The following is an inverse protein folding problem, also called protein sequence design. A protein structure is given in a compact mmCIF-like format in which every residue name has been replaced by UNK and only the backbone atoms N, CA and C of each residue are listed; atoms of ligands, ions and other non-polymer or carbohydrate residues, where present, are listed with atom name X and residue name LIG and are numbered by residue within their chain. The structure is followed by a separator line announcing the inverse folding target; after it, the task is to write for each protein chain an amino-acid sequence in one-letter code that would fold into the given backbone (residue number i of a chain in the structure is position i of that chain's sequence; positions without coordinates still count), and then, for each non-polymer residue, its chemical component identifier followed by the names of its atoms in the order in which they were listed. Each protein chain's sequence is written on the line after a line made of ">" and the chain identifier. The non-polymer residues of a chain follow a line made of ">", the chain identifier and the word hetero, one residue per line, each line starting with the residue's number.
data_IF_573588004675
#
_entry.id   IF_573588004675
#
_cell.length_a   1.000
_cell.length_b   1.000
_cell.length_c   1.000
_cell.angle_alpha   90.00
_cell.angle_beta   90.00
_cell.angle_gamma   90.00
#
_symmetry.space_group_name_H-M   'P 1'
#
loop_
_entity.id
_entity.type
_entity.pdbx_description
1 polymer ?
#
# COMPACT_ATOMS: atom_id res chain seq x y z
N UNK A 1 -22.75 17.65 4.56
CA UNK A 1 -21.69 16.92 4.29
C UNK A 1 -22.05 15.87 4.03
N UNK A 2 -20.76 15.46 2.94
CA UNK A 2 -21.25 14.42 2.09
C UNK A 2 -20.78 13.07 3.33
N UNK A 3 -21.88 12.42 3.25
CA UNK A 3 -21.27 10.89 3.44
C UNK A 3 -20.40 9.78 3.70
N UNK A 4 -20.09 9.86 2.39
CA UNK A 4 -18.50 9.23 1.48
C UNK A 4 -17.39 9.33 2.31
N UNK A 5 -16.78 8.51 2.65
CA UNK A 5 -15.41 8.19 3.22
C UNK A 5 -14.86 8.82 2.61
N UNK A 6 -13.97 9.64 3.37
CA UNK A 6 -12.01 9.93 2.25
C UNK A 6 -11.41 9.22 2.43
N UNK A 7 -11.07 8.97 1.16
CA UNK A 7 -10.26 7.45 0.74
C UNK A 7 -9.13 8.32 0.25
N UNK A 8 -7.73 8.04 0.98
CA UNK A 8 -6.68 8.35 -0.02
C UNK A 8 -5.59 7.12 -0.56
N UNK A 9 -4.86 7.12 -1.42
CA UNK A 9 -4.24 6.02 -2.02
C UNK A 9 -2.68 6.80 -2.39
N UNK A 10 -1.68 6.22 -1.58
CA UNK A 10 -0.57 6.98 -1.48
C UNK A 10 0.41 6.21 -2.36
N UNK A 11 1.01 6.31 -3.51
CA UNK A 11 1.60 5.32 -4.41
C UNK A 11 2.52 6.24 -5.47
N UNK A 12 3.13 5.50 -6.49
CA UNK A 12 3.55 6.09 -7.23
C UNK A 12 3.43 7.70 -8.80
N UNK A 13 1.71 7.67 -8.28
CA UNK A 13 1.69 8.37 -9.07
C UNK A 13 0.57 8.18 -10.01
N UNK A 14 0.18 8.93 -11.08
CA UNK A 14 -0.64 8.62 -12.14
C UNK A 14 -0.10 9.10 -13.25
N UNK A 15 -0.26 8.30 -14.79
CA UNK A 15 -0.07 9.00 -16.20
C UNK A 15 -0.88 10.23 -16.16
N UNK A 16 -0.62 10.78 -17.08
CA UNK A 16 -1.10 12.42 -17.65
C UNK A 16 -2.57 12.17 -18.36
N UNK A 17 -2.70 10.43 -19.20
CA UNK A 17 -3.90 11.11 -19.92
C UNK A 17 -4.17 9.16 -19.03
N UNK A 18 -5.43 9.06 -18.87
CA UNK A 18 -6.06 7.73 -17.55
C UNK A 18 -7.56 7.87 -17.88
N UNK A 19 -7.98 6.58 -17.23
CA UNK A 19 -9.62 6.35 -17.33
C UNK A 19 -10.24 6.67 -15.94
N UNK A 20 -9.63 6.41 -15.37
CA UNK A 20 -10.22 7.04 -13.80
C UNK A 20 -10.43 8.29 -13.29
N UNK A 21 -9.80 9.06 -14.24
CA UNK A 21 -10.16 10.49 -14.03
C UNK A 21 -11.25 10.94 -13.44
N UNK A 22 -13.00 10.61 -13.95
CA UNK A 22 -13.57 11.06 -13.43
C UNK A 22 -14.16 10.59 -12.00
N UNK A 23 -12.81 9.26 -11.15
CA UNK A 23 -13.35 9.13 -10.15
C UNK A 23 -12.50 9.57 -8.83
N UNK A 24 -11.82 10.46 -9.40
CA UNK A 24 -10.75 11.20 -8.58
C UNK A 24 -11.23 12.59 -7.57
N UNK A 25 -11.41 12.59 -6.65
CA UNK A 25 -11.44 13.99 -5.67
C UNK A 25 -10.34 14.97 -6.52
N UNK A 26 -9.06 14.35 -6.03
CA UNK A 26 -7.65 15.27 -6.20
C UNK A 26 -6.52 14.44 -6.76
N UNK A 27 -5.27 15.13 -7.44
CA UNK A 27 -4.37 14.27 -7.75
C UNK A 27 -3.24 15.17 -7.20
N UNK A 28 -2.65 14.92 -6.06
CA UNK A 28 -1.38 15.76 -5.47
C UNK A 28 0.25 14.85 -5.95
N UNK A 29 0.91 15.58 -6.12
CA UNK A 29 2.45 15.34 -5.50
C UNK A 29 2.69 15.91 -4.70
N UNK A 30 3.13 15.21 -3.69
CA UNK A 30 3.54 15.78 -2.31
C UNK A 30 4.91 16.52 -2.45
N UNK A 31 5.87 15.84 -3.23
CA UNK A 31 7.16 16.18 -3.23
C UNK A 31 7.61 17.32 -4.62
N UNK A 32 7.20 18.54 -4.61
CA UNK A 32 7.33 19.38 -5.77
C UNK A 32 8.51 19.42 -6.64
N UNK A 33 9.47 18.37 -6.39
CA UNK A 33 10.59 18.25 -7.22
C UNK A 33 10.74 16.99 -8.31
N UNK A 34 9.61 16.34 -7.04
CA UNK A 34 9.84 14.83 -7.74
C UNK A 34 9.77 14.66 -8.97
N UNK A 35 10.52 13.79 -9.96
CA UNK A 35 10.74 13.45 -11.77
C UNK A 35 9.68 12.49 -11.49
N UNK A 36 9.15 12.09 -12.64
CA UNK A 36 8.43 11.22 -13.44
C UNK A 36 9.10 9.69 -13.65
N UNK A 37 8.28 8.56 -12.57
CA UNK A 37 9.17 7.08 -13.18
C UNK A 37 7.70 6.54 -13.38
N UNK A 38 8.24 6.40 -14.88
CA UNK A 38 6.50 5.74 -15.92
C UNK A 38 6.65 4.33 -15.16
N UNK A 39 7.13 3.76 -14.43
CA UNK A 39 6.86 2.44 -13.74
C UNK A 39 5.63 2.59 -12.01
N UNK A 40 6.50 3.81 -11.27
CA UNK A 40 5.39 4.06 -10.76
C UNK A 40 4.23 4.52 -10.47
N UNK A 41 4.24 5.57 -11.67
CA UNK A 41 2.89 5.89 -12.73
C UNK A 41 2.02 4.64 -13.27
N UNK A 42 2.39 3.86 -13.75
CA UNK A 42 1.51 2.54 -13.81
C UNK A 42 1.33 1.87 -12.76
N UNK A 43 2.38 1.64 -12.01
CA UNK A 43 1.95 1.40 -10.53
C UNK A 43 0.61 1.92 -9.82
N UNK A 44 0.41 3.15 -9.92
CA UNK A 44 -0.21 3.84 -9.22
C UNK A 44 -1.64 4.15 -10.20
N UNK A 45 -1.38 3.69 -11.53
CA UNK A 45 -2.40 3.52 -12.08
C UNK A 45 -3.54 2.41 -11.63
N UNK A 46 -2.46 1.00 -11.60
CA UNK A 46 -3.16 0.01 -11.10
C UNK A 46 -3.94 -0.49 -10.12
N UNK A 47 -3.12 0.56 -8.94
CA UNK A 47 -3.45 0.08 -7.64
C UNK A 47 -4.75 0.74 -7.00
N UNK A 48 -4.72 2.41 -8.08
CA UNK A 48 -6.16 2.86 -7.46
C UNK A 48 -7.30 2.34 -8.65
N UNK A 49 -6.78 1.76 -9.53
CA UNK A 49 -8.17 1.18 -10.50
C UNK A 49 -8.63 0.15 -9.70
N UNK A 50 -7.97 -0.97 -9.03
CA UNK A 50 -8.01 -1.81 -8.24
C UNK A 50 -8.79 -1.88 -6.93
N UNK A 51 -8.42 -0.37 -6.92
CA UNK A 51 -9.18 0.09 -5.42
C UNK A 51 -10.71 0.47 -5.51
N UNK A 52 -10.73 1.04 -6.88
CA UNK A 52 -12.35 1.38 -7.41
C UNK A 52 -13.15 0.76 -7.62
N UNK A 53 -12.80 -0.41 -8.12
CA UNK A 53 -13.88 -1.34 -9.33
C UNK A 53 -13.16 -2.70 -9.27
N UNK A 54 -12.16 -2.91 -8.35
CA UNK A 54 -12.11 -4.85 -7.70
C UNK A 54 -11.41 -5.53 -9.14
N UNK A 55 -11.78 -6.71 -9.09
CA UNK A 55 -11.13 -7.68 -9.84
C UNK A 55 -12.41 -6.88 -11.51
N UNK A 56 -11.90 -6.99 -12.93
CA UNK A 56 -12.98 -6.29 -13.58
C UNK A 56 -12.31 -7.56 -14.73
N UNK A 57 -13.18 -8.43 -15.05
CA UNK A 57 -13.46 -9.85 -16.17
C UNK A 57 -13.37 -8.92 -17.32
N UNK A 58 -12.71 -9.48 -18.40
CA UNK A 58 -12.43 -9.12 -19.73
C UNK A 58 -13.72 -8.96 -20.36
N UNK A 59 -13.87 -7.52 -21.10
CA UNK A 59 -15.09 -7.54 -21.74
C UNK A 59 -16.24 -7.72 -21.16
N UNK A 60 -16.07 -7.16 -19.45
CA UNK A 60 -16.86 -6.76 -18.39
C UNK A 60 -17.06 -5.57 -18.13
N UNK A 61 -18.26 -4.82 -17.99
CA UNK A 61 -18.70 -3.23 -16.97
C UNK A 61 -18.04 -3.60 -15.87
N UNK A 62 -17.39 -2.16 -15.46
CA UNK A 62 -16.89 -1.78 -14.01
C UNK A 62 -18.29 -1.40 -13.15
N UNK A 63 -17.97 -1.80 -12.34
CA UNK A 63 -19.43 -1.15 -11.34
C UNK A 63 -18.86 0.47 -11.23
N UNK A 64 -19.87 0.90 -10.79
CA UNK A 64 -19.93 2.20 -10.05
C UNK A 64 -18.84 2.24 -8.55
N UNK A 65 -17.66 3.42 -8.39
CA UNK A 65 -16.90 3.08 -7.56
C UNK A 65 -17.97 3.49 -6.43
N UNK A 66 -17.89 3.20 -4.63
CA UNK A 66 -18.20 3.15 -3.55
C UNK A 66 -17.72 4.53 -3.23
N UNK A 67 -16.82 4.96 -3.65
CA UNK A 67 -16.16 6.39 -3.02
C UNK A 67 -15.60 6.70 -4.08
N UNK A 68 -14.77 8.55 -3.93
CA UNK A 68 -13.75 9.42 -4.76
C UNK A 68 -12.82 9.29 -4.19
N UNK A 69 -11.77 8.98 -4.86
CA UNK A 69 -10.26 8.89 -4.24
C UNK A 69 -9.61 10.26 -4.08
N UNK A 70 -8.55 10.59 -3.28
CA UNK A 70 -7.57 11.42 -3.48
C UNK A 70 -6.07 10.22 -3.61
N UNK A 71 -5.50 10.51 -4.83
CA UNK A 71 -4.51 9.53 -5.29
C UNK A 71 -2.88 10.87 -4.67
N UNK A 72 -2.81 10.26 -3.99
CA UNK A 72 -0.98 11.33 -3.44
C UNK A 72 0.26 10.70 -3.81
N UNK A 73 0.90 11.14 -4.91
CA UNK A 73 2.33 10.65 -5.35
C UNK A 73 2.87 10.85 -3.80
N UNK A 74 4.09 10.09 -3.72
CA UNK A 74 4.50 9.86 -2.19
C UNK A 74 6.25 9.19 -2.74
N UNK A 75 6.36 9.02 -4.35
CA UNK A 75 7.33 8.05 -5.07
C UNK A 75 7.94 9.13 -6.09
N UNK A 76 9.13 9.22 -6.32
CA UNK A 76 9.97 9.55 -7.54
C UNK A 76 10.96 8.91 -8.41
N UNK A 77 11.76 9.07 -9.19
CA UNK A 77 12.73 8.35 -9.85
C UNK A 77 12.99 7.56 -9.51
N UNK A 78 13.88 8.47 -8.08
CA UNK A 78 15.07 7.58 -7.38
C UNK A 78 14.69 6.84 -6.38
N UNK A 79 13.32 6.51 -6.57
CA UNK A 79 12.32 5.37 -5.33
C UNK A 79 13.32 4.03 -5.66
N UNK A 80 13.37 3.33 -4.57
CA UNK A 80 14.15 2.38 -4.66
C UNK A 80 15.52 2.38 -4.84
N UNK A 81 16.44 2.99 -4.85
CA UNK A 81 17.63 3.45 -5.40
C UNK A 81 17.83 3.15 -3.46
N UNK A 82 19.31 2.55 -3.44
CA UNK A 82 20.16 2.62 -2.23
C UNK A 82 20.04 3.52 -1.58
N UNK A 83 19.61 4.73 -1.32
CA UNK A 83 19.98 6.25 -0.93
C UNK A 83 18.75 5.92 0.44
N UNK A 84 19.34 5.92 1.58
CA UNK A 84 18.29 5.76 2.64
C UNK A 84 17.94 6.91 3.49
N UNK A 85 18.19 8.12 2.53
CA UNK A 85 17.50 9.21 2.82
C UNK A 85 15.83 8.91 1.98
N UNK A 86 15.68 8.65 1.09
CA UNK A 86 14.64 8.07 -0.05
C UNK A 86 13.43 7.78 0.74
N UNK A 87 14.25 6.65 1.64
CA UNK A 87 13.13 5.81 2.39
C UNK A 87 12.45 6.63 3.89
N UNK A 88 13.25 7.50 4.25
CA UNK A 88 12.59 8.23 5.34
C UNK A 88 11.90 9.53 5.04
N UNK A 89 12.62 10.05 3.50
CA UNK A 89 11.61 10.88 2.87
C UNK A 89 10.04 10.58 2.30
N UNK A 90 9.61 9.49 2.45
CA UNK A 90 8.82 9.16 1.71
C UNK A 90 7.79 8.33 2.92
N UNK A 91 8.59 7.71 4.05
CA UNK A 91 7.71 7.98 5.34
C UNK A 91 7.57 9.43 6.05
N UNK A 92 8.47 10.20 5.78
CA UNK A 92 7.62 11.63 5.91
C UNK A 92 6.46 12.01 5.43
N UNK A 93 6.04 11.64 3.98
CA UNK A 93 4.76 12.11 3.38
C UNK A 93 3.65 11.27 3.87
N UNK A 94 3.98 10.13 4.02
CA UNK A 94 2.73 8.76 4.57
C UNK A 94 2.77 9.42 6.48
N UNK A 95 3.58 9.79 7.22
CA UNK A 95 3.29 10.36 7.95
C UNK A 95 2.70 11.82 8.20
N UNK A 96 2.85 12.97 7.07
CA UNK A 96 2.20 14.09 6.56
C UNK A 96 0.69 13.71 6.70
N UNK A 97 0.36 12.57 5.46
CA UNK A 97 -1.23 12.22 5.53
C UNK A 97 -1.92 11.99 6.64
N UNK A 98 -1.13 10.86 7.84
CA UNK A 98 -1.93 10.55 8.41
C UNK A 98 -1.87 11.49 9.54
N UNK A 99 -1.03 11.98 9.76
CA UNK A 99 -1.28 13.91 10.59
C UNK A 99 -1.75 14.50 9.90
N UNK A 100 -2.79 14.60 8.85
CA UNK A 100 -3.69 15.48 8.42
C UNK A 100 -5.34 15.36 8.82
N UNK A 101 -5.50 14.40 9.64
CA UNK A 101 -6.78 13.39 9.88
C UNK A 101 -7.87 13.43 9.31
N UNK A 102 -7.47 13.91 7.97
CA UNK A 102 -8.45 13.63 6.71
C UNK A 102 -9.04 12.72 5.79
N UNK A 103 -8.73 11.74 6.47
CA UNK A 103 -8.95 10.28 5.82
C UNK A 103 -9.47 9.59 6.48
N UNK A 104 -10.56 8.55 6.42
CA UNK A 104 -11.20 7.30 7.01
C UNK A 104 -10.25 6.26 6.54
N UNK A 105 -9.83 6.49 5.01
CA UNK A 105 -9.30 5.22 4.52
C UNK A 105 -7.90 5.66 3.75
N UNK A 106 -6.88 4.82 4.17
CA UNK A 106 -5.72 5.18 3.57
C UNK A 106 -5.05 3.79 2.70
N UNK A 107 -4.78 3.50 1.59
CA UNK A 107 -3.66 2.36 1.16
C UNK A 107 -2.37 3.20 1.19
N UNK A 108 -1.91 1.75 1.27
CA UNK A 108 -0.38 2.09 0.94
C UNK A 108 0.41 0.61 0.45
N UNK A 109 0.22 0.54 -0.99
CA UNK A 109 0.81 -0.41 -1.86
C UNK A 109 2.27 -0.28 -2.07
N UNK A 110 2.99 0.43 -1.10
CA UNK A 110 4.38 0.30 -0.79
C UNK A 110 5.05 0.23 0.27
N UNK A 111 6.34 -0.01 0.04
CA UNK A 111 7.23 0.51 1.50
C UNK A 111 8.85 -0.18 0.79
N UNK A 112 9.46 -0.16 2.19
CA UNK A 112 11.13 -0.64 2.21
C UNK A 112 11.09 -2.24 1.62
N UNK A 113 11.77 -2.35 0.72
CA UNK A 113 12.25 -4.16 0.53
C UNK A 113 13.02 -4.74 1.21
N UNK A 114 12.58 -4.80 2.80
CA UNK A 114 12.75 -4.94 4.18
C UNK A 114 11.44 -6.11 4.71
N UNK A 115 12.29 -7.36 4.77
CA UNK A 115 11.85 -8.46 5.51
C UNK A 115 11.39 -8.01 6.73
N UNK A 116 10.82 -7.95 7.85
CA UNK A 116 10.44 -7.71 8.73
C UNK A 116 11.44 -8.86 9.75
N UNK A 117 11.89 -8.08 10.73
CA UNK A 117 12.91 -8.60 12.11
C UNK A 117 12.48 -9.06 13.14
N UNK A 118 12.65 -9.88 14.04
CA UNK A 118 11.82 -10.17 15.13
C UNK A 118 12.59 -9.95 16.29
N UNK A 119 13.64 -8.79 16.42
CA UNK A 119 14.27 -8.25 17.31
C UNK A 119 14.55 -6.92 17.10
N UNK A 120 13.88 -6.39 16.16
CA UNK A 120 14.08 -4.46 15.75
C UNK A 120 12.61 -4.45 15.68
N UNK A 121 11.97 -2.80 15.64
CA UNK A 121 10.73 -2.72 14.94
C UNK A 121 11.22 -1.36 14.30
N UNK A 122 11.18 -1.39 12.53
CA UNK A 122 11.36 -0.65 12.03
C UNK A 122 10.97 0.40 12.33
N UNK A 123 11.62 1.60 11.67
CA UNK A 123 11.10 3.23 12.47
C UNK A 123 9.07 3.47 11.32
N UNK A 124 9.25 2.94 9.87
CA UNK A 124 7.78 3.13 9.13
C UNK A 124 6.84 2.07 10.18
N UNK A 125 6.78 0.56 10.65
CA UNK A 125 6.17 0.06 11.33
C UNK A 125 5.58 1.05 12.52
N UNK A 126 6.77 1.57 13.04
CA UNK A 126 6.26 2.23 14.54
C UNK A 126 5.76 3.83 14.45
N UNK A 127 6.36 4.33 13.26
CA UNK A 127 5.34 5.72 13.34
C UNK A 127 4.02 5.51 12.43
N UNK A 128 3.88 4.21 11.75
CA UNK A 128 2.46 4.52 11.07
C UNK A 128 1.47 3.64 12.83
N UNK A 129 1.77 2.41 13.34
CA UNK A 129 1.59 2.10 14.27
C UNK A 129 0.76 3.18 15.07
N UNK A 130 1.82 4.20 15.49
CA UNK A 130 1.52 5.44 16.91
C UNK A 130 0.41 6.09 15.88
N UNK A 131 0.68 6.73 14.37
CA UNK A 131 -0.22 7.31 14.16
C UNK A 131 -1.55 7.14 13.56
N UNK A 132 -1.85 5.40 13.88
CA UNK A 132 -3.10 4.72 13.42
C UNK A 132 -3.89 4.65 15.35
N UNK A 133 -2.73 4.50 16.25
CA UNK A 133 -3.64 4.25 17.29
C UNK A 133 -5.09 4.62 17.89
N UNK A 134 -5.33 5.56 17.20
CA UNK A 134 -6.77 6.13 17.85
C UNK A 134 -7.75 5.93 17.05
N UNK A 135 -7.90 4.68 16.19
CA UNK A 135 -8.64 3.94 15.06
C UNK A 135 -9.26 5.12 14.34
N UNK A 136 -9.14 5.88 14.19
CA UNK A 136 -10.34 7.23 13.42
C UNK A 136 -9.89 6.87 11.59
N UNK A 137 -8.61 6.07 11.32
CA UNK A 137 -8.10 6.12 10.45
C UNK A 137 -7.81 4.40 9.97
N UNK A 138 -8.49 3.49 8.96
CA UNK A 138 -7.88 2.43 8.41
C UNK A 138 -7.50 2.18 7.33
N UNK A 139 -6.19 1.75 7.41
CA UNK A 139 -4.89 1.56 6.92
C UNK A 139 -4.78 0.41 6.17
N UNK A 140 -4.81 -0.35 4.60
CA UNK A 140 -4.55 -1.35 4.33
C UNK A 140 -2.99 -0.98 4.12
N UNK A 141 -2.12 -2.27 3.75
CA UNK A 141 -0.85 -2.32 3.53
C UNK A 141 -0.39 -3.35 2.94
N UNK A 142 0.18 -3.39 1.50
CA UNK A 142 0.94 -4.39 1.05
C UNK A 142 2.01 -5.69 1.80
N UNK A 143 1.76 -6.65 1.85
CA UNK A 143 2.87 -7.37 2.38
C UNK A 143 4.32 -7.73 1.66
N UNK A 144 3.95 -7.23 0.72
CA UNK A 144 5.31 -7.71 -0.34
C UNK A 144 5.50 -8.71 -1.41
N UNK A 145 6.46 -8.95 -1.95
CA UNK A 145 6.20 -9.44 -3.53
C UNK A 145 7.18 -10.38 -3.22
N UNK A 146 8.25 -10.85 -2.05
CA UNK A 146 9.62 -11.49 -1.39
C UNK A 146 9.32 -12.84 -1.64
N UNK A 147 8.01 -13.29 -1.27
CA UNK A 147 7.30 -14.72 -0.85
C UNK A 147 7.94 -15.99 -1.71
N UNK A 148 8.47 -15.54 -2.70
CA UNK A 148 9.10 -17.05 -3.45
C UNK A 148 10.75 -16.60 -3.42
N UNK A 149 11.03 -16.10 -2.31
CA UNK A 149 12.55 -16.28 -1.79
C UNK A 149 12.91 -17.24 -0.54
N UNK A 150 13.83 -17.38 -0.17
CA UNK A 150 13.97 -18.40 0.84
C UNK A 150 13.28 -18.27 1.91
N UNK A 151 12.58 -19.01 2.05
CA UNK A 151 11.82 -19.25 4.21
C UNK A 151 12.62 -19.42 4.88
N UNK A 152 13.68 -20.41 5.02
CA UNK A 152 14.64 -20.76 5.96
C UNK A 152 15.60 -19.30 6.73
N UNK A 153 15.87 -18.75 5.89
CA UNK A 153 16.48 -17.15 6.18
C UNK A 153 16.17 -16.13 6.50
N UNK A 154 14.46 -16.31 6.25
CA UNK A 154 13.19 -15.07 6.49
C UNK A 154 13.23 -14.18 5.45
N UNK A 155 14.12 -14.24 4.22
CA UNK A 155 13.80 -13.24 2.77
C UNK A 155 12.31 -13.67 2.88
N UNK A 156 11.55 -14.54 3.11
CA UNK A 156 9.97 -14.74 2.06
C UNK A 156 9.08 -13.88 3.07
N UNK A 157 9.87 -13.66 4.31
CA UNK A 157 8.77 -12.92 5.36
C UNK A 157 8.41 -11.48 4.35
N UNK A 158 6.67 -11.03 5.53
CA UNK A 158 6.36 -10.10 4.87
C UNK A 158 7.35 -9.28 5.28
N UNK A 159 6.79 -8.04 4.46
CA UNK A 159 8.32 -6.66 4.63
C UNK A 159 7.54 -5.59 5.06
N UNK A 160 8.47 -4.73 5.83
CA UNK A 160 7.84 -3.00 6.23
C UNK A 160 7.32 -2.73 5.65
N UNK A 161 5.86 -1.94 5.94
CA UNK A 161 5.54 -1.16 7.33
C UNK A 161 4.42 -2.90 7.71
N UNK A 162 4.31 -4.10 7.16
CA UNK A 162 3.27 -4.36 7.14
C UNK A 162 2.87 -6.20 8.69
N UNK A 163 4.50 -5.41 9.47
CA UNK A 163 3.94 -6.19 10.88
C UNK A 163 3.23 -4.92 11.46
N UNK A 164 2.70 -4.08 11.17
CA UNK A 164 2.11 -2.78 12.05
C UNK A 164 0.68 -3.72 12.41
N UNK A 165 0.42 -3.36 13.77
CA UNK A 165 -0.57 -4.23 14.37
C UNK A 165 -2.10 -3.34 14.50
N UNK A 166 -2.20 -1.66 13.86
CA UNK A 166 -2.95 -0.78 13.79
C UNK A 166 -3.22 -0.78 12.26
N UNK A 167 -2.57 -1.36 10.92
CA UNK A 167 -3.07 -1.58 10.05
C UNK A 167 -2.78 -2.76 9.18
N UNK A 168 -4.25 -3.20 8.43
CA UNK A 168 -4.17 -4.38 7.83
C UNK A 168 -3.32 -4.73 6.52
N UNK A 169 -2.77 -5.92 6.96
CA UNK A 169 -1.82 -6.10 6.10
C UNK A 169 -2.32 -7.42 5.07
N UNK A 170 -2.62 -6.71 4.12
CA UNK A 170 -3.11 -7.71 3.20
C UNK A 170 -1.78 -8.11 1.99
N UNK A 171 -2.32 -9.97 2.11
CA UNK A 171 -1.31 -10.88 1.08
C UNK A 171 -2.05 -11.19 -0.35
N UNK A 172 -1.31 -11.17 -1.17
CA UNK A 172 -2.08 -12.03 -2.93
C UNK A 172 -2.58 -13.26 -3.03
N UNK A 173 -3.84 -13.32 -3.72
CA UNK A 173 -4.25 -14.60 -4.07
C UNK A 173 -4.27 -14.44 -6.09
N UNK A 174 -3.80 -16.05 -6.09
CA UNK A 174 -3.54 -16.18 -7.43
C UNK A 174 -4.88 -16.69 -8.58
N UNK A 175 -6.51 -15.97 -7.78
CA UNK A 175 -7.49 -16.29 -8.14
C UNK A 175 -8.96 -15.52 -6.97
N UNK A 176 -10.01 -15.33 -7.84
CA UNK A 176 -10.77 -14.99 -7.48
C UNK A 176 -12.10 -16.04 -6.32
N UNK A 177 -11.81 -16.91 -6.97
CA UNK A 177 -12.62 -18.08 -6.86
C UNK A 177 -12.48 -18.80 -5.97
N UNK A 178 -13.11 -20.26 -5.07
CA UNK A 178 -12.93 -20.92 -4.34
C UNK A 178 -12.05 -21.85 -4.27
N UNK A 179 -11.10 -22.30 -5.14
CA UNK A 179 -10.03 -22.66 -5.55
C UNK A 179 -8.58 -22.01 -5.17
N UNK A 180 -8.63 -20.31 -4.86
CA UNK A 180 -7.83 -19.91 -4.79
C UNK A 180 -6.14 -20.79 -3.65
N UNK A 181 -5.29 -19.97 -4.57
CA UNK A 181 -4.55 -20.24 -3.65
C UNK A 181 -3.49 -18.94 -3.08
N UNK A 182 -2.78 -19.04 -2.19
CA UNK A 182 -1.56 -17.53 -2.30
C UNK A 182 -0.71 -17.25 -3.43
N UNK A 183 -0.65 -16.07 -4.04
CA UNK A 183 0.48 -16.16 -5.50
C UNK A 183 2.19 -16.05 -5.13
N UNK A 184 2.61 -17.00 -5.83
CA UNK A 184 3.63 -17.12 -5.26
C UNK A 184 4.45 -16.25 -5.01
N UNK A 185 4.45 -15.11 -5.74
CA UNK A 185 5.26 -13.65 -5.17
C UNK A 185 5.16 -12.69 -3.62
N UNK A 186 3.63 -13.19 -3.38
CA UNK A 186 3.09 -12.61 -1.95
C UNK A 186 3.46 -13.58 -0.67
N UNK A 187 4.96 -12.35 0.01
CA UNK A 187 5.24 -12.52 1.25
C UNK A 187 4.06 -13.67 2.07
N UNK A 188 5.14 -14.45 2.98
CA UNK A 188 4.60 -15.20 4.10
C UNK A 188 4.68 -14.21 5.36
N UNK A 189 3.74 -15.26 6.03
CA UNK A 189 4.00 -14.97 7.79
C UNK A 189 4.77 -15.69 8.41
N UNK A 190 5.60 -16.10 9.57
CA UNK A 190 4.39 -14.92 10.28
C UNK A 190 5.05 -13.65 10.68
N UNK A 191 4.02 -12.44 11.04
CA UNK A 191 4.71 -11.73 11.45
C UNK A 191 5.54 -11.24 12.57
N UNK A 192 6.23 -10.01 13.14
CA UNK A 192 7.03 -9.93 14.19
C UNK A 192 6.79 -10.43 15.61
N UNK A 193 7.33 -11.80 15.91
CA UNK A 193 7.47 -12.58 16.98
C UNK A 193 6.82 -11.79 18.59
N UNK A 194 6.98 -12.22 19.60
CA UNK A 194 6.04 -13.14 19.52
C UNK A 194 4.53 -13.13 19.10
N UNK A 195 4.41 -14.22 17.92
CA UNK A 195 3.08 -14.55 17.71
C UNK A 195 2.03 -13.40 16.73
N UNK A 196 2.60 -12.59 16.26
CA UNK A 196 1.57 -11.45 15.15
C UNK A 196 1.63 -12.13 14.20
N UNK A 197 0.25 -12.81 13.97
CA UNK A 197 -0.18 -13.53 12.93
C UNK A 197 -0.24 -12.43 11.62
N UNK A 198 0.69 -12.83 10.57
CA UNK A 198 0.36 -11.40 9.25
C UNK A 198 0.66 -12.65 8.08
N UNK A 199 -0.21 -12.51 6.74
CA UNK A 199 -0.86 -11.30 6.79
C UNK A 199 -2.42 -11.58 7.11
N UNK A 200 -3.09 -10.32 7.61
CA UNK A 200 -4.14 -10.47 8.20
C UNK A 200 -5.24 -10.37 7.33
N UNK A 201 -5.34 -10.58 5.81
CA UNK A 201 -6.18 -10.37 4.81
C UNK A 201 -5.64 -11.08 3.23
N UNK A 202 -6.27 -12.21 2.53
CA UNK A 202 -5.85 -12.29 1.12
C UNK A 202 -6.67 -11.54 0.27
N UNK A 203 -6.06 -11.36 -1.02
CA UNK A 203 -6.76 -10.67 -1.65
C UNK A 203 -6.66 -11.10 -2.99
N UNK A 204 -7.46 -10.86 -3.79
CA UNK A 204 -6.46 -11.18 -5.28
C UNK A 204 -6.75 -9.93 -5.86
#
# INVERSE_FOLDING_TARGET
>A
LSSEPKVAILDGGLPRHHAIKPWLRSYRVLDEHADDDPHGLEHGLAVTSAFLFGPIQPNGSAHRPYAYVDHLRVLDKDAGTEDPLELFRTLGFVEEVLLSRQYQFVNLSLGPDLPIEDTDVHAWTSVIDELLSDGDTLMTVAVGNNGHMDRLSGNARVQVPSDCVNALAVGATNAVDEDWARASYSAIGPGRSPGVVKPDLMAF
#
